data_IF_567507318863
#
_entry.id   IF_567507318863
#
_cell.length_a   1.000
_cell.length_b   1.000
_cell.length_c   1.000
_cell.angle_alpha   90.00
_cell.angle_beta   90.00
_cell.angle_gamma   90.00
#
_symmetry.space_group_name_H-M   'P 1'
#
loop_
_entity.id
_entity.type
_entity.pdbx_description
1 polymer ?
#
# COMPACT_ATOMS: atom_id res chain seq x y z
N UNK A 1 22.17 -2.09 2.36
CA UNK A 1 21.69 -2.25 0.89
C UNK A 1 20.77 -1.20 1.21
N UNK A 2 20.95 -0.73 -0.33
CA UNK A 2 19.07 0.11 -0.12
C UNK A 2 18.05 -0.83 -0.62
N UNK A 3 17.15 -0.50 -0.16
CA UNK A 3 15.85 -1.26 -0.32
C UNK A 3 14.61 -0.84 -1.43
N UNK A 4 14.18 -1.35 -2.80
CA UNK A 4 13.89 -1.42 -3.55
C UNK A 4 12.22 -0.38 -3.06
N UNK A 5 12.24 0.78 -3.39
CA UNK A 5 10.87 1.20 -3.13
C UNK A 5 9.78 0.67 -3.76
N UNK A 6 8.41 1.19 -3.57
CA UNK A 6 7.08 -0.06 -3.88
C UNK A 6 6.68 0.69 -4.99
N UNK A 7 7.22 2.00 -5.60
CA UNK A 7 6.68 2.78 -6.74
C UNK A 7 7.66 2.38 -7.55
N UNK A 8 9.05 1.73 -7.21
CA UNK A 8 9.95 0.86 -8.52
C UNK A 8 9.52 -0.32 -8.94
N UNK A 9 9.21 -0.77 -7.86
CA UNK A 9 8.62 -2.55 -7.72
C UNK A 9 7.10 -2.41 -8.53
N UNK A 10 6.64 -1.60 -8.39
CA UNK A 10 5.36 -1.64 -9.15
C UNK A 10 5.30 -1.43 -10.36
N UNK A 11 6.23 -0.61 -11.06
CA UNK A 11 6.64 0.02 -12.11
C UNK A 11 7.39 -0.80 -12.79
N UNK A 12 8.13 -2.07 -11.76
CA UNK A 12 8.52 -3.65 -12.59
C UNK A 12 7.49 -4.48 -12.88
N UNK A 13 6.93 -4.30 -12.34
CA UNK A 13 5.47 -5.38 -12.50
C UNK A 13 4.58 -5.26 -13.25
N UNK A 14 4.41 -3.49 -13.36
CA UNK A 14 3.46 -3.69 -14.67
C UNK A 14 4.33 -3.34 -16.21
N UNK A 15 5.97 -3.42 -16.17
CA UNK A 15 6.92 -3.66 -17.18
C UNK A 15 6.94 -2.52 -17.99
N UNK A 16 7.06 -1.42 -16.86
CA UNK A 16 7.04 0.49 -17.36
C UNK A 16 8.61 0.17 -17.08
N UNK A 17 9.68 -0.21 -16.41
CA UNK A 17 10.83 0.14 -16.34
C UNK A 17 11.63 -0.73 -17.36
N UNK A 18 11.97 0.00 -18.78
CA UNK A 18 12.96 0.02 -19.90
C UNK A 18 14.06 -0.48 -19.89
N UNK A 19 14.93 -0.63 -18.31
CA UNK A 19 15.87 -1.59 -18.11
C UNK A 19 15.93 -3.11 -18.64
N UNK A 20 14.98 -3.67 -18.02
CA UNK A 20 14.62 -4.98 -19.08
C UNK A 20 14.46 -4.98 -20.68
N UNK A 21 15.70 -5.26 -21.37
CA UNK A 21 15.99 -5.73 -22.45
C UNK A 21 15.03 -6.73 -22.55
N UNK A 22 13.81 -6.85 -22.97
CA UNK A 22 12.63 -7.68 -23.47
C UNK A 22 11.78 -8.54 -22.05
N UNK A 23 10.70 -7.97 -22.61
CA UNK A 23 9.60 -8.54 -21.24
C UNK A 23 9.48 -9.80 -20.92
N UNK A 24 10.97 -10.25 -20.48
CA UNK A 24 11.41 -11.66 -20.16
C UNK A 24 12.50 -11.93 -18.95
N UNK A 25 12.04 -10.72 -18.02
CA UNK A 25 12.93 -10.87 -16.81
C UNK A 25 12.22 -12.11 -16.00
N UNK A 26 13.41 -12.78 -15.22
CA UNK A 26 12.25 -13.60 -14.18
C UNK A 26 12.13 -12.64 -13.17
N UNK A 27 10.65 -12.60 -12.55
CA UNK A 27 9.98 -11.77 -11.55
C UNK A 27 10.07 -12.62 -10.17
N UNK A 28 11.03 -13.74 -10.30
CA UNK A 28 10.79 -14.57 -9.02
C UNK A 28 12.08 -13.82 -8.12
N UNK A 29 13.15 -13.78 -8.02
CA UNK A 29 13.73 -13.23 -7.01
C UNK A 29 13.15 -11.56 -6.53
N UNK A 30 12.96 -11.06 -7.32
CA UNK A 30 12.27 -9.71 -6.97
C UNK A 30 11.00 -10.15 -6.00
N UNK A 31 9.97 -10.67 -6.52
CA UNK A 31 8.56 -11.06 -5.93
C UNK A 31 8.93 -11.86 -4.83
N UNK A 32 9.90 -12.78 -4.66
CA UNK A 32 10.19 -13.79 -3.33
C UNK A 32 10.68 -12.32 -2.18
N UNK A 33 11.82 -11.53 -2.64
CA UNK A 33 12.56 -10.68 -1.78
C UNK A 33 11.35 -9.28 -1.19
N UNK A 34 10.71 -9.02 -2.18
CA UNK A 34 9.10 -8.56 -1.13
C UNK A 34 8.25 -9.34 -0.59
N UNK A 35 7.69 -10.59 -0.96
CA UNK A 35 6.51 -11.28 -0.60
C UNK A 35 6.15 -10.60 0.72
N UNK A 36 7.35 -10.60 1.99
CA UNK A 36 6.50 -10.40 3.27
C UNK A 36 6.00 -8.82 3.01
N UNK A 37 6.34 -7.93 2.26
CA UNK A 37 5.61 -6.94 2.30
C UNK A 37 4.02 -6.62 1.52
N UNK A 38 3.93 -7.78 0.60
CA UNK A 38 2.48 -7.85 0.16
C UNK A 38 2.03 -8.73 0.55
N UNK A 39 2.57 -10.07 1.76
CA UNK A 39 1.59 -10.79 2.89
C UNK A 39 1.33 -9.61 3.80
N UNK A 40 1.81 -8.66 4.14
CA UNK A 40 1.52 -7.35 5.27
C UNK A 40 0.69 -6.76 5.13
N UNK A 41 0.67 -6.12 3.66
CA UNK A 41 -0.32 -5.09 3.00
C UNK A 41 0.12 -3.71 3.87
N UNK A 42 -0.65 -2.95 4.68
CA UNK A 42 -0.61 -1.66 5.11
C UNK A 42 0.21 -1.96 6.52
N UNK A 43 -0.38 -3.31 6.97
CA UNK A 43 0.47 -3.36 8.23
C UNK A 43 2.45 -3.98 8.29
N UNK A 44 2.62 -3.77 7.21
CA UNK A 44 3.98 -3.53 6.90
C UNK A 44 4.80 -2.38 7.03
N UNK A 45 4.20 -1.17 7.42
CA UNK A 45 4.16 0.44 8.23
C UNK A 45 3.81 0.25 9.92
N UNK A 46 5.36 -0.25 9.96
CA UNK A 46 4.81 -0.87 11.39
C UNK A 46 4.47 1.14 12.23
N UNK A 47 4.43 0.73 13.41
CA UNK A 47 3.91 2.19 14.73
C UNK A 47 5.34 2.26 14.89
N UNK A 48 5.85 3.67 15.23
CA UNK A 48 6.55 3.75 16.66
C UNK A 48 7.49 2.87 17.37
N UNK A 49 8.45 2.35 17.64
CA UNK A 49 9.29 1.83 18.98
C UNK A 49 9.79 1.96 19.63
N UNK A 50 10.24 2.09 20.84
CA UNK A 50 11.10 2.04 21.76
C UNK A 50 12.39 1.57 21.37
N UNK A 51 12.60 0.13 20.60
CA UNK A 51 13.25 -0.57 20.33
C UNK A 51 14.15 0.28 19.07
N UNK A 52 13.08 0.29 17.90
CA UNK A 52 13.47 0.89 16.88
C UNK A 52 14.37 2.05 17.13
N UNK A 53 13.76 3.02 17.90
CA UNK A 53 14.46 4.47 18.69
C UNK A 53 16.03 4.11 19.30
N UNK A 54 16.01 3.32 19.91
CA UNK A 54 17.35 2.82 20.96
C UNK A 54 18.27 2.28 19.18
N UNK A 55 17.44 1.45 18.94
CA UNK A 55 18.49 1.10 17.52
C UNK A 55 19.02 2.41 16.54
N UNK A 56 18.16 3.22 16.32
CA UNK A 56 18.70 4.29 15.42
C UNK A 56 19.77 5.13 16.46
N UNK A 57 19.34 5.30 17.30
CA UNK A 57 20.81 6.28 18.07
C UNK A 57 21.77 5.41 18.13
N UNK A 58 21.88 4.50 18.26
CA UNK A 58 22.95 3.17 18.13
C UNK A 58 23.67 2.97 17.55
N UNK A 59 22.71 3.50 15.85
CA UNK A 59 23.21 2.54 14.35
C UNK A 59 25.18 3.16 14.28
N UNK A 60 26.08 2.67 13.87
CA UNK A 60 27.23 2.81 13.86
C UNK A 60 27.20 3.19 12.58
N UNK A 61 28.59 4.02 12.35
CA UNK A 61 28.39 4.96 11.00
C UNK A 61 28.25 4.26 10.10
N UNK A 62 26.85 3.98 9.30
CA UNK A 62 25.86 3.67 8.38
C UNK A 62 26.24 4.40 6.87
N UNK A 63 26.69 4.11 6.20
CA UNK A 63 26.85 4.41 4.71
C UNK A 63 25.76 5.58 4.30
N UNK A 64 26.08 6.69 4.76
CA UNK A 64 25.15 8.09 4.41
C UNK A 64 25.00 8.36 2.82
N UNK A 65 24.51 9.06 2.34
CA UNK A 65 24.33 8.88 0.51
C UNK A 65 25.86 9.28 0.29
N UNK A 66 26.64 8.72 -0.89
CA UNK A 66 27.59 8.76 -1.35
C UNK A 66 28.77 7.74 -1.03
N UNK A 67 28.63 6.36 -0.65
CA UNK A 67 29.71 5.49 -0.31
C UNK A 67 30.62 5.70 0.91
N UNK A 68 30.40 7.38 1.06
CA UNK A 68 31.17 7.30 3.00
C UNK A 68 31.06 6.99 4.09
N UNK A 69 31.57 6.29 4.77
CA UNK A 69 30.97 5.82 6.06
C UNK A 69 31.27 7.04 7.16
N UNK A 70 30.02 7.30 7.49
CA UNK A 70 29.76 8.69 7.96
C UNK A 70 28.23 8.18 9.27
N UNK A 71 28.78 9.03 10.44
CA UNK A 71 28.25 8.28 11.18
C UNK A 71 26.82 9.53 10.71
N UNK A 72 25.31 8.89 11.23
CA UNK A 72 24.68 9.46 11.23
C UNK A 72 24.35 11.18 11.56
N UNK A 73 24.55 12.50 11.63
CA UNK A 73 24.58 13.23 12.26
C UNK A 73 23.15 13.83 13.28
N UNK A 74 23.63 14.16 14.44
CA UNK A 74 22.41 14.08 15.50
C UNK A 74 21.46 15.01 14.86
N UNK A 75 22.05 16.12 14.06
CA UNK A 75 20.14 16.92 13.37
C UNK A 75 19.63 15.84 12.34
N UNK A 76 20.38 14.62 11.37
CA UNK A 76 20.11 13.76 10.91
C UNK A 76 18.74 12.86 11.43
N UNK A 77 19.15 12.46 13.11
CA UNK A 77 18.48 11.46 13.99
C UNK A 77 17.02 12.41 14.37
N UNK A 78 17.43 13.54 14.74
CA UNK A 78 16.54 14.13 15.60
C UNK A 78 15.57 14.78 14.11
N UNK A 79 15.91 15.25 13.08
CA UNK A 79 15.00 14.66 11.95
C UNK A 79 13.97 13.89 12.09
N UNK A 80 14.79 12.68 11.81
CA UNK A 80 14.08 10.82 11.56
C UNK A 80 12.93 10.84 12.62
N UNK A 81 13.36 11.36 13.85
CA UNK A 81 12.61 11.08 14.71
C UNK A 81 11.19 11.97 15.10
N UNK A 82 11.81 13.23 14.68
CA UNK A 82 10.34 14.09 14.44
C UNK A 82 9.40 13.89 13.05
N UNK A 83 9.98 13.51 11.51
CA UNK A 83 9.46 12.40 11.30
C UNK A 83 8.54 11.17 11.44
N UNK A 84 9.32 10.17 12.19
CA UNK A 84 8.83 9.19 12.23
C UNK A 84 7.44 9.48 13.40
N UNK A 85 7.63 10.81 14.33
CA UNK A 85 6.66 11.16 15.24
C UNK A 85 5.14 11.27 14.41
N UNK A 86 5.79 12.33 13.13
CA UNK A 86 4.54 12.56 11.94
C UNK A 86 3.65 11.78 11.63
N UNK A 87 4.48 11.02 11.06
CA UNK A 87 3.82 9.83 9.89
C UNK A 87 3.51 8.82 10.96
N UNK A 88 4.05 8.37 12.35
CA UNK A 88 2.95 7.50 12.88
C UNK A 88 3.73 5.99 12.56
N UNK A 89 5.21 6.04 11.97
CA UNK A 89 5.72 5.12 11.31
C UNK A 89 7.13 4.63 12.29
N UNK A 90 7.44 3.65 12.01
CA UNK A 90 8.77 3.30 12.35
C UNK A 90 9.66 3.76 12.54
N UNK A 91 10.44 3.91 13.65
CA UNK A 91 12.06 5.21 12.84
C UNK A 91 12.85 4.54 12.24
N UNK A 92 13.14 3.26 12.12
CA UNK A 92 14.33 2.44 11.16
C UNK A 92 13.42 2.72 9.63
N UNK A 93 12.24 1.99 9.49
CA UNK A 93 11.37 2.43 8.66
C UNK A 93 11.56 3.83 8.01
N UNK A 94 11.02 5.29 8.61
CA UNK A 94 11.08 6.25 7.96
C UNK A 94 12.61 6.82 8.09
N UNK A 95 13.91 6.31 8.31
CA UNK A 95 15.84 5.99 8.27
C UNK A 95 15.49 5.48 6.42
N UNK A 96 15.41 4.79 6.30
CA UNK A 96 14.54 3.96 4.59
C UNK A 96 13.82 4.52 4.27
N UNK A 97 13.15 5.34 4.26
CA UNK A 97 11.97 5.65 3.43
C UNK A 97 12.91 7.22 3.45
N UNK A 98 13.25 8.22 4.10
CA UNK A 98 14.67 9.00 4.02
C UNK A 98 15.71 9.00 3.10
N UNK A 99 16.00 7.45 3.02
CA UNK A 99 17.12 7.25 2.06
C UNK A 99 16.48 7.29 0.53
N UNK A 100 15.58 6.71 0.54
CA UNK A 100 15.22 6.27 -0.88
C UNK A 100 14.54 7.42 -1.23
N UNK A 101 13.75 8.53 -0.56
CA UNK A 101 13.39 10.10 -0.58
C UNK A 101 14.79 10.96 -1.59
N UNK A 102 15.57 10.74 -0.93
CA UNK A 102 16.88 11.28 -1.40
C UNK A 102 17.45 10.48 -2.27
N UNK A 103 17.57 9.43 -2.70
CA UNK A 103 17.95 8.60 -3.99
C UNK A 103 17.41 9.24 -5.51
N UNK A 104 15.82 9.22 -5.21
CA UNK A 104 15.03 9.07 -5.90
C UNK A 104 14.56 10.73 -6.75
N UNK A 105 15.25 11.70 -5.66
CA UNK A 105 15.01 13.21 -6.09
C UNK A 105 16.86 13.74 -6.08
N UNK A 106 17.16 13.04 -6.54
CA UNK A 106 18.93 13.69 -6.87
C UNK A 106 19.26 14.98 -6.68
N UNK A 107 18.68 15.34 -5.38
CA UNK A 107 18.89 16.64 -4.95
C UNK A 107 20.56 16.52 -4.28
N UNK A 108 21.40 16.59 -5.50
CA UNK A 108 22.55 17.27 -4.40
C UNK A 108 22.93 18.53 -3.30
N UNK A 109 22.20 18.32 -2.93
CA UNK A 109 21.84 19.99 -1.41
C UNK A 109 21.86 19.29 -0.18
N UNK A 110 22.91 19.63 0.57
CA UNK A 110 23.01 19.54 1.63
C UNK A 110 22.23 19.54 2.56
N UNK A 111 20.79 20.18 2.46
CA UNK A 111 19.45 20.42 3.18
C UNK A 111 19.00 19.25 3.40
N UNK A 112 18.66 19.48 4.24
CA UNK A 112 17.44 18.12 4.72
C UNK A 112 15.98 18.48 3.95
N UNK A 113 15.09 17.52 3.53
CA UNK A 113 14.13 17.54 3.01
C UNK A 113 12.84 18.53 4.22
N UNK A 114 11.91 19.10 3.39
CA UNK A 114 10.69 19.27 3.90
C UNK A 114 9.94 18.00 4.74
N UNK A 115 9.75 17.77 5.79
CA UNK A 115 8.55 16.91 6.75
C UNK A 115 7.50 16.86 5.27
N UNK A 116 6.51 17.98 4.98
CA UNK A 116 5.97 17.78 3.87
C UNK A 116 5.93 16.99 2.72
N UNK A 117 7.25 16.73 1.90
CA UNK A 117 7.75 16.24 1.12
C UNK A 117 7.61 14.48 1.44
N UNK A 118 8.73 13.95 2.74
CA UNK A 118 8.53 13.10 3.10
C UNK A 118 7.03 12.53 3.39
N UNK A 119 6.31 13.23 3.84
CA UNK A 119 5.26 13.25 4.29
C UNK A 119 3.89 12.56 3.18
N UNK A 120 4.35 13.02 1.86
CA UNK A 120 3.98 12.77 0.48
C UNK A 120 4.24 11.59 0.30
N UNK A 121 5.43 11.46 -0.10
CA UNK A 121 6.61 9.92 0.02
C UNK A 121 5.80 9.35 0.11
N UNK A 122 6.20 8.87 1.37
CA UNK A 122 5.18 8.18 2.38
C UNK A 122 3.90 7.45 1.91
N UNK A 123 2.59 8.09 1.91
CA UNK A 123 1.73 8.34 1.36
C UNK A 123 1.64 7.72 -0.09
N UNK A 124 2.33 7.59 -0.64
CA UNK A 124 2.52 7.11 -1.91
C UNK A 124 2.99 5.97 -1.85
N UNK A 125 4.13 5.32 -1.42
CA UNK A 125 5.32 4.53 -1.18
C UNK A 125 4.09 3.25 -0.26
N UNK A 126 2.95 4.06 0.24
CA UNK A 126 1.66 3.16 0.75
C UNK A 126 0.70 2.72 -0.07
N UNK A 127 0.71 3.44 -0.82
CA UNK A 127 -0.82 3.11 -2.55
C UNK A 127 0.27 2.20 -3.20
N UNK A 128 1.41 2.57 -3.00
CA UNK A 128 2.14 1.44 -4.36
C UNK A 128 2.65 0.10 -3.88
N UNK A 129 2.65 -0.29 -2.28
CA UNK A 129 2.43 -1.05 -1.68
C UNK A 129 0.91 -2.12 -2.70
N UNK A 130 -0.38 -1.28 -2.44
CA UNK A 130 -1.51 -2.01 -2.16
C UNK A 130 -1.38 -2.33 -4.39
N UNK A 131 -1.00 -1.70 -4.92
CA UNK A 131 -1.20 -1.42 -6.48
C UNK A 131 0.18 -2.64 -6.61
N UNK A 132 1.14 -2.82 -6.03
CA UNK A 132 1.51 -4.27 -6.47
C UNK A 132 0.99 -5.10 -6.31
N UNK A 133 0.05 -5.35 -4.70
CA UNK A 133 -0.79 -6.50 -4.82
C UNK A 133 -1.46 -7.05 -5.74
N UNK A 134 -1.99 -5.41 -6.11
CA UNK A 134 -3.20 -5.98 -7.28
C UNK A 134 -2.80 -6.24 -8.64
N UNK A 135 -1.43 -5.94 -8.99
CA UNK A 135 -0.42 -6.17 -10.28
C UNK A 135 -0.76 -7.74 -10.05
N UNK A 136 0.04 -8.29 -8.80
CA UNK A 136 0.02 -9.39 -8.86
C UNK A 136 -0.88 -10.50 -8.88
N UNK A 137 -2.38 -9.65 -8.96
CA UNK A 137 -3.20 -10.91 -8.94
C UNK A 137 -4.09 -10.23 -10.33
N UNK A 138 -3.53 -9.19 -10.80
CA UNK A 138 -4.30 -8.82 -11.92
C UNK A 138 -3.78 -9.66 -12.80
N UNK A 139 -2.40 -9.91 -12.79
CA UNK A 139 -1.56 -10.64 -14.14
C UNK A 139 -1.36 -12.03 -13.56
N UNK A 140 -2.25 -12.71 -12.47
CA UNK A 140 -2.23 -14.04 -12.18
C UNK A 140 -2.09 -15.29 -13.40
N UNK A 141 -2.67 -14.47 -14.73
CA UNK A 141 -3.16 -15.86 -15.48
C UNK A 141 -2.23 -15.46 -16.67
N UNK A 142 -1.62 -14.13 -16.67
CA UNK A 142 -0.59 -14.22 -17.69
C UNK A 142 0.44 -14.99 -17.38
N UNK A 143 0.75 -16.17 -18.66
CA UNK A 143 1.41 -16.82 -18.83
C UNK A 143 2.95 -16.41 -18.90
N UNK A 144 3.43 -15.45 -19.27
CA UNK A 144 4.33 -14.58 -19.80
C UNK A 144 5.12 -13.93 -17.94
N UNK A 145 4.86 -14.44 -16.70
CA UNK A 145 5.09 -14.39 -15.69
C UNK A 145 5.30 -15.27 -14.68
N UNK A 146 5.65 -16.40 -14.36
CA UNK A 146 5.20 -17.54 -14.41
C UNK A 146 5.91 -17.43 -12.63
N UNK A 147 6.05 -16.82 -12.03
CA UNK A 147 6.57 -16.48 -10.74
C UNK A 147 5.08 -15.55 -9.91
N UNK A 148 4.89 -15.06 -10.54
CA UNK A 148 3.06 -13.81 -9.79
C UNK A 148 2.40 -15.30 -9.62
N UNK A 149 1.91 -16.97 -10.35
CA UNK A 149 1.20 -17.18 -9.99
C UNK A 149 1.45 -18.47 -8.92
N UNK A 150 2.95 -18.64 -8.66
CA UNK A 150 3.09 -19.14 -7.18
C UNK A 150 2.94 -18.34 -5.75
N UNK A 151 2.99 -16.97 -6.06
CA UNK A 151 3.20 -16.02 -5.47
C UNK A 151 1.71 -15.40 -4.96
N UNK A 152 0.88 -15.43 -5.72
CA UNK A 152 -0.63 -15.14 -5.31
C UNK A 152 -1.02 -16.30 -4.83
N UNK A 153 -1.09 -17.62 -5.08
CA UNK A 153 -0.86 -18.81 -4.65
C UNK A 153 -0.60 -18.55 -2.79
N UNK A 154 0.45 -18.30 -2.80
CA UNK A 154 1.54 -17.91 -1.99
C UNK A 154 0.11 -17.36 -0.52
N UNK A 155 0.07 -16.12 -1.11
CA UNK A 155 -0.65 -15.16 -0.76
C UNK A 155 -2.46 -15.76 -0.22
N UNK A 156 -2.87 -16.47 -1.01
CA UNK A 156 -3.92 -17.28 -0.41
C UNK A 156 -3.81 -18.04 0.88
N UNK A 157 -3.03 -19.03 0.59
CA UNK A 157 -2.47 -19.72 1.66
C UNK A 157 -2.37 -18.73 3.19
N UNK A 158 -2.06 -17.96 3.28
CA UNK A 158 -1.70 -16.84 3.87
C UNK A 158 -2.83 -16.47 4.14
N UNK A 159 -3.87 -16.13 3.61
CA UNK A 159 -5.24 -15.56 4.36
C UNK A 159 -5.43 -14.12 3.82
N UNK A 160 -4.83 -13.60 2.68
CA UNK A 160 -5.14 -12.25 2.33
C UNK A 160 -6.11 -11.67 2.14
N UNK A 161 -7.40 -12.29 2.00
CA UNK A 161 -8.42 -11.98 1.65
C UNK A 161 -9.03 -11.51 2.79
N UNK A 162 -8.80 -12.55 4.67
CA UNK A 162 -8.84 -11.94 5.62
C UNK A 162 -7.97 -10.97 5.89
N UNK A 163 -7.06 -10.52 5.52
CA UNK A 163 -6.33 -9.39 6.16
C UNK A 163 -6.90 -8.27 5.11
N UNK A 164 -7.24 -7.84 3.89
CA UNK A 164 -7.63 -7.32 2.91
C UNK A 164 -9.29 -6.85 3.76
N UNK A 165 -10.23 -7.55 4.39
CA UNK A 165 -11.25 -7.38 4.77
C UNK A 165 -11.06 -6.33 5.85
N UNK A 166 -10.46 -7.39 7.10
CA UNK A 166 -9.52 -6.58 8.03
C UNK A 166 -9.55 -5.39 8.22
N UNK A 167 -8.34 -4.51 7.05
CA UNK A 167 -7.75 -3.43 6.95
C UNK A 167 -8.40 -2.53 6.12
N UNK A 168 -9.35 -3.33 5.69
CA UNK A 168 -10.58 -2.27 5.14
C UNK A 168 -11.49 -1.85 5.93
N UNK A 169 -11.71 -2.59 6.92
CA UNK A 169 -12.50 -2.23 8.12
C UNK A 169 -12.29 -1.45 8.42
N UNK A 170 -10.97 -1.36 9.44
CA UNK A 170 -10.06 -0.45 10.36
C UNK A 170 -9.49 1.35 9.57
N UNK A 171 -9.74 1.07 7.78
CA UNK A 171 -9.71 2.19 6.92
C UNK A 171 -10.72 3.08 7.26
N UNK A 172 -12.12 2.38 7.17
CA UNK A 172 -13.65 2.45 6.90
C UNK A 172 -14.31 3.25 8.31
N UNK A 173 -13.81 2.95 9.42
CA UNK A 173 -13.99 3.31 10.28
C UNK A 173 -14.52 4.80 10.64
N UNK A 174 -15.37 4.93 10.71
CA UNK A 174 -16.15 5.96 10.71
C UNK A 174 -15.72 7.15 11.76
N UNK A 175 -15.38 6.47 12.47
CA UNK A 175 -14.49 7.13 13.99
C UNK A 175 -13.27 7.41 13.94
N UNK A 176 -12.53 6.66 13.01
CA UNK A 176 -11.15 7.74 12.49
C UNK A 176 -11.00 9.10 12.85
N UNK A 177 -10.81 9.52 13.22
CA UNK A 177 -10.39 11.09 13.15
C UNK A 177 -8.96 11.57 12.59
N UNK A 178 -9.01 12.62 11.72
CA UNK A 178 -8.22 12.88 11.39
C UNK A 178 -6.60 13.07 12.32
N UNK A 179 -5.44 12.57 12.33
CA UNK A 179 -4.46 12.50 13.66
C UNK A 179 -4.00 13.48 13.94
N UNK A 180 -4.29 13.84 15.14
CA UNK A 180 -3.80 15.23 15.60
C UNK A 180 -2.61 15.94 15.83
N UNK A 181 -1.78 15.30 15.39
CA UNK A 181 -0.44 15.93 14.77
C UNK A 181 -0.29 16.71 13.27
N UNK A 182 -1.57 16.60 12.80
CA UNK A 182 -1.27 16.76 11.67
C UNK A 182 -1.36 18.10 10.83
N UNK A 183 -0.48 19.08 9.82
CA UNK A 183 -1.39 20.62 9.68
C UNK A 183 -2.47 20.97 8.78
N UNK A 184 -2.64 21.23 8.19
CA UNK A 184 -4.02 21.60 7.44
C UNK A 184 -3.79 20.71 6.17
N UNK A 185 -2.43 20.99 5.32
CA UNK A 185 -1.74 20.72 4.22
C UNK A 185 -1.76 19.04 4.51
N UNK A 186 -1.29 18.61 5.50
CA UNK A 186 -1.26 17.08 5.72
C UNK A 186 -2.52 16.34 5.93
N UNK A 187 -3.46 16.83 6.51
CA UNK A 187 -4.31 16.78 7.04
C UNK A 187 -5.37 16.08 5.74
N UNK A 188 -5.13 17.58 4.69
CA UNK A 188 -5.77 17.20 3.03
C UNK A 188 -5.03 15.83 2.24
N UNK A 189 -3.72 15.52 2.29
CA UNK A 189 -2.93 14.55 1.95
C UNK A 189 -3.30 13.54 2.54
N UNK A 190 -3.50 13.18 3.86
CA UNK A 190 -4.05 11.66 4.64
C UNK A 190 -5.61 11.58 4.53
N UNK A 191 -6.43 12.51 3.97
CA UNK A 191 -7.56 12.15 3.92
C UNK A 191 -7.82 11.35 2.25
N UNK A 192 -7.11 11.75 1.18
CA UNK A 192 -7.08 11.33 -0.08
C UNK A 192 -6.36 10.27 -0.39
N UNK A 193 -5.35 10.20 0.96
CA UNK A 193 -4.67 8.41 0.89
C UNK A 193 -5.46 7.95 1.73
N UNK A 194 -5.91 7.42 2.53
CA UNK A 194 -7.57 6.96 3.10
C UNK A 194 -8.08 6.59 1.76
N UNK A 195 -8.83 7.48 1.11
CA UNK A 195 -10.25 6.82 0.59
C UNK A 195 -8.99 6.38 -0.89
N UNK A 196 -7.87 6.69 -0.99
CA UNK A 196 -6.76 5.76 -2.40
C UNK A 196 -6.72 4.47 -1.55
N UNK A 197 -6.01 4.06 -0.45
CA UNK A 197 -6.00 3.00 0.08
C UNK A 197 -7.10 1.97 0.49
N UNK A 198 -8.55 2.32 0.22
CA UNK A 198 -10.05 2.29 0.31
C UNK A 198 -10.23 1.64 -1.03
N UNK A 199 -10.20 2.21 -2.03
CA UNK A 199 -10.11 1.81 -3.75
C UNK A 199 -8.88 0.77 -4.02
N UNK A 200 -7.90 1.28 -3.65
CA UNK A 200 -6.81 -0.17 -4.24
C UNK A 200 -7.43 -1.49 -3.41
N UNK A 201 -8.06 -1.50 -2.03
CA UNK A 201 -8.53 -2.78 -1.21
C UNK A 201 -9.71 -3.17 -2.08
N UNK A 202 -10.64 -2.47 -2.21
CA UNK A 202 -11.56 -2.88 -3.32
C UNK A 202 -11.47 -3.62 -4.53
N UNK A 203 -10.38 -2.63 -5.43
CA UNK A 203 -9.89 -3.59 -6.33
C UNK A 203 -9.16 -4.94 -6.21
N UNK A 204 -8.47 -5.00 -5.06
CA UNK A 204 -7.30 -6.08 -4.51
C UNK A 204 -8.80 -7.20 -4.48
N UNK A 205 -9.93 -7.05 -3.57
CA UNK A 205 -10.97 -7.55 -3.40
C UNK A 205 -11.39 -8.81 -4.65
N UNK A 206 -12.30 -7.44 -5.47
CA UNK A 206 -12.47 -7.52 -6.84
C UNK A 206 -11.50 -8.65 -7.70
N UNK A 207 -10.82 -8.71 -7.93
CA UNK A 207 -9.16 -9.30 -8.25
C UNK A 207 -9.67 -10.64 -7.45
N UNK A 208 -9.51 -11.29 -6.49
CA UNK A 208 -9.52 -12.19 -5.66
C UNK A 208 -10.90 -12.66 -5.25
N UNK A 209 -11.66 -12.52 -6.17
CA UNK A 209 -13.26 -12.51 -6.45
C UNK A 209 -13.73 -12.75 -7.39
N UNK A 210 -13.07 -12.51 -8.63
CA UNK A 210 -12.68 -12.64 -9.85
C UNK A 210 -12.39 -14.16 -10.57
N UNK A 211 -11.31 -14.91 -9.61
CA UNK A 211 -10.78 -16.17 -9.66
C UNK A 211 -11.55 -17.29 -9.66
N UNK A 212 -12.56 -17.09 -9.22
CA UNK A 212 -13.77 -18.37 -8.74
C UNK A 212 -13.36 -19.38 -7.67
N UNK A 213 -12.38 -18.45 -6.72
CA UNK A 213 -12.23 -18.85 -5.06
C UNK A 213 -12.84 -18.23 -4.41
N UNK A 214 -14.10 -17.36 -4.44
CA UNK A 214 -15.28 -16.86 -3.67
C UNK A 214 -16.15 -17.81 -3.02
N UNK A 215 -15.49 -18.11 -1.70
CA UNK A 215 -16.42 -18.37 -0.14
C UNK A 215 -17.57 -17.44 0.10
N UNK A 216 -19.09 -18.14 -0.42
CA UNK A 216 -20.00 -17.58 -0.59
C UNK A 216 -20.33 -17.04 1.37
N UNK A 217 -20.21 -17.96 2.02
CA UNK A 217 -19.91 -17.59 3.98
C UNK A 217 -19.46 -16.14 4.16
N UNK A 218 -18.76 -15.47 3.17
CA UNK A 218 -18.40 -14.18 3.37
C UNK A 218 -18.81 -13.11 2.72
N UNK A 219 -20.01 -13.29 1.74
CA UNK A 219 -21.08 -12.44 1.36
C UNK A 219 -21.57 -11.38 2.54
N UNK A 220 -22.55 -12.14 3.12
CA UNK A 220 -23.16 -11.26 4.28
C UNK A 220 -22.20 -10.40 4.73
N UNK A 221 -20.58 -10.73 5.06
CA UNK A 221 -19.96 -9.80 5.92
C UNK A 221 -19.65 -8.65 5.31
N UNK A 222 -19.76 -8.80 3.97
CA UNK A 222 -18.93 -8.23 2.72
C UNK A 222 -20.57 -6.61 2.49
N UNK A 223 -21.31 -7.66 2.50
CA UNK A 223 -22.25 -6.83 1.89
C UNK A 223 -22.80 -5.84 3.06
N UNK A 224 -22.94 -6.24 4.74
CA UNK A 224 -23.00 -5.30 5.28
C UNK A 224 -21.81 -4.21 5.84
N UNK A 225 -20.59 -4.61 5.10
CA UNK A 225 -19.54 -3.94 4.90
C UNK A 225 -19.58 -2.80 4.17
N UNK A 226 -19.95 -3.19 2.98
CA UNK A 226 -20.08 -1.98 1.59
C UNK A 226 -21.79 -1.33 2.24
N UNK A 227 -22.73 -1.93 2.84
CA UNK A 227 -24.19 -1.38 3.03
C UNK A 227 -23.57 -0.11 3.90
N UNK A 228 -23.03 -0.72 5.09
CA UNK A 228 -21.92 0.79 6.08
C UNK A 228 -21.54 1.38 5.89
N UNK A 229 -20.47 1.72 4.32
CA UNK A 229 -20.34 3.10 3.78
C UNK A 229 -20.67 3.36 2.52
N UNK A 230 -21.98 2.98 2.60
CA UNK A 230 -23.36 4.08 1.59
C UNK A 230 -22.24 3.38 0.26
N UNK A 231 -21.97 2.44 0.10
CA UNK A 231 -20.72 1.62 -0.97
C UNK A 231 -19.81 2.18 -1.54
N UNK A 232 -19.08 3.20 -0.22
CA UNK A 232 -17.85 4.26 -0.86
C UNK A 232 -18.38 5.55 -0.15
N UNK A 233 -19.38 5.68 -0.70
CA UNK A 233 -20.04 7.82 -0.49
C UNK A 233 -20.10 7.84 0.99
N UNK A 234 -20.03 7.42 1.96
CA UNK A 234 -19.97 7.61 3.08
C UNK A 234 -18.63 7.76 3.62
N UNK A 235 -18.15 8.65 3.48
CA UNK A 235 -16.58 9.37 3.81
C UNK A 235 -16.52 10.64 4.91
N UNK A 236 -16.14 9.83 6.28
CA UNK A 236 -16.31 10.87 7.20
C UNK A 236 -15.30 12.34 7.06
N UNK A 237 -14.42 12.03 5.65
CA UNK A 237 -13.75 13.42 5.74
C UNK A 237 -13.38 13.68 4.78
N UNK A 238 -14.84 13.64 4.09
CA UNK A 238 -15.25 13.88 2.28
C UNK A 238 -14.87 15.70 2.06
N UNK A 239 -14.91 16.29 3.21
CA UNK A 239 -14.74 18.29 2.96
C UNK A 239 -13.22 18.40 2.92
N UNK A 240 -12.50 17.69 3.40
CA UNK A 240 -10.88 17.34 2.92
C UNK A 240 -10.39 16.76 1.51
N UNK A 241 -11.05 16.07 0.81
CA UNK A 241 -10.90 15.66 -0.15
C UNK A 241 -10.37 16.45 -1.32
N UNK A 242 -9.08 16.54 -2.24
CA UNK A 242 -9.30 17.23 -3.00
C UNK A 242 -9.92 16.51 -4.58
N UNK A 243 -10.28 17.43 -5.92
CA UNK A 243 -10.72 16.58 -6.97
C UNK A 243 -10.59 15.05 -7.24
N UNK A 244 -8.99 14.53 -7.06
CA UNK A 244 -8.88 13.00 -7.82
C UNK A 244 -9.62 12.44 -6.30
N UNK A 245 -9.53 12.83 -5.14
CA UNK A 245 -10.16 12.14 -3.69
C UNK A 245 -11.53 11.83 -4.18
N UNK A 246 -12.08 13.00 -4.69
CA UNK A 246 -13.72 12.59 -4.74
C UNK A 246 -13.78 11.94 -6.17
N UNK A 247 -13.27 11.93 -6.88
CA UNK A 247 -12.99 10.98 -8.00
C UNK A 247 -13.10 9.47 -7.71
N UNK A 248 -11.93 9.71 -7.07
CA UNK A 248 -11.91 8.04 -6.23
C UNK A 248 -12.95 7.55 -5.59
N UNK A 249 -13.85 8.50 -4.79
CA UNK A 249 -15.05 7.95 -4.40
C UNK A 249 -16.02 7.58 -5.31
N UNK A 250 -16.38 7.96 -6.52
CA UNK A 250 -17.30 7.40 -7.42
C UNK A 250 -16.64 6.54 -7.89
N UNK A 251 -15.47 6.18 -8.19
CA UNK A 251 -14.80 4.95 -8.46
C UNK A 251 -14.72 3.97 -7.41
N UNK A 252 -15.15 3.56 -6.35
CA UNK A 252 -15.22 2.74 -5.04
C UNK A 252 -16.77 2.61 -5.10
N UNK A 253 -17.83 3.32 -5.25
CA UNK A 253 -18.66 2.83 -5.54
C UNK A 253 -19.03 1.88 -6.45
N UNK A 254 -18.28 2.45 -7.91
CA UNK A 254 -18.64 1.18 -8.89
C UNK A 254 -17.92 0.00 -8.84
N UNK A 255 -17.12 0.09 -8.26
CA UNK A 255 -15.84 -1.20 -7.59
C UNK A 255 -16.96 -2.09 -6.78
N UNK A 256 -17.21 -1.16 -5.47
CA UNK A 256 -18.57 -1.69 -4.56
C UNK A 256 -19.50 -2.75 -5.33
N UNK A 257 -20.12 -1.86 -6.03
CA UNK A 257 -21.33 -2.47 -6.41
C UNK A 257 -20.71 -3.93 -7.75
N UNK A 258 -19.82 -3.89 -8.62
CA UNK A 258 -19.32 -4.47 -9.03
C UNK A 258 -19.17 -5.78 -8.35
N UNK A 259 -18.06 -5.54 -6.85
CA UNK A 259 -17.85 -6.78 -6.43
C UNK A 259 -19.02 -7.41 -5.76
N UNK A 260 -20.13 -7.12 -5.59
CA UNK A 260 -21.42 -7.54 -4.96
C UNK A 260 -21.87 -8.42 -5.94
N UNK A 261 -21.74 -8.00 -7.25
CA UNK A 261 -22.82 -8.81 -8.47
C UNK A 261 -21.87 -9.31 -8.93
N UNK A 262 -20.48 -9.77 -9.27
CA UNK A 262 -19.51 -10.91 -9.38
C UNK A 262 -19.86 -11.80 -8.22
N UNK A 263 -19.65 -11.44 -6.77
CA UNK A 263 -20.00 -12.19 -5.65
C UNK A 263 -21.34 -13.07 -5.62
N UNK A 264 -22.19 -12.57 -6.20
CA UNK A 264 -23.80 -13.10 -6.54
C UNK A 264 -23.69 -14.33 -7.24
N UNK A 265 -23.29 -14.18 -8.11
CA UNK A 265 -22.53 -15.57 -9.35
C UNK A 265 -24.07 -16.19 -10.31
N UNK A 266 -24.65 -14.45 -10.78
CA UNK A 266 -25.89 -14.25 -11.07
C UNK A 266 -26.21 -15.44 -12.67
N UNK A 267 -24.64 -15.34 -12.87
CA UNK A 267 -24.98 -16.33 -14.15
C UNK A 267 -25.06 -17.77 -14.12
N UNK A 268 -24.31 -18.31 -12.95
CA UNK A 268 -24.59 -19.59 -12.59
C UNK A 268 -25.89 -19.73 -11.90
N UNK A 269 -26.61 -18.97 -11.22
CA UNK A 269 -28.14 -18.44 -10.39
C UNK A 269 -29.36 -18.89 -11.51
N UNK A 270 -28.94 -17.99 -12.82
CA UNK A 270 -29.95 -18.48 -13.86
C UNK A 270 -29.78 -19.37 -14.95
N UNK A 271 -28.32 -19.89 -15.25
CA UNK A 271 -27.85 -20.30 -16.26
C UNK A 271 -28.36 -22.15 -15.87
N UNK A 272 -28.90 -22.34 -14.92
CA UNK A 272 -30.05 -23.76 -14.42
C UNK A 272 -29.20 -24.96 -13.99
N UNK A 273 -27.53 -24.64 -14.50
CA UNK A 273 -26.80 -25.58 -14.18
C UNK A 273 -26.50 -25.93 -13.28
N UNK A 274 -27.44 -26.88 -12.25
CA UNK A 274 -27.16 -27.56 -10.82
C UNK A 274 -25.80 -28.02 -10.61
N UNK A 275 -24.64 -27.08 -9.88
CA UNK A 275 -23.67 -28.02 -9.07
C UNK A 275 -23.74 -29.16 -8.26
#
# INVERSE_FOLDING_TARGET
>A
ELQTTNRQLYELLEGKLTHSVHGQEDLSPVVTEHYNRFKLLLDYFKKPSSESKQKLKQLPETKLLNNEKAKLSPEVCDFILSVSETLDLDELQTLNLYQNYFLSHLSATDRLPDVTDLFHYYNEERIYLLECVVSLFRNNNDDSHPAIPQTVEQLYQDKILDRVILQFTDLTDAHAKVPSQLNQSQAVIWANRVVAEQAAMLRLKFYIFFEDRFDFSVLPKLAKLLQFQDFGSKQPHYALLNEKGRETVVTMNYLSSLILVEALQLETLFSGEES
#
